data_IF_410029795833
#
_entry.id   IF_410029795833
#
_cell.length_a   1.000
_cell.length_b   1.000
_cell.length_c   1.000
_cell.angle_alpha   90.00
_cell.angle_beta   90.00
_cell.angle_gamma   90.00
#
_symmetry.space_group_name_H-M   'P 1'
#
loop_
_entity.id
_entity.type
_entity.pdbx_description
1 polymer ?
#
# COMPACT_ATOMS: atom_id res chain seq x y z
N UNK A 1 -21.87 -4.20 7.49
CA UNK A 1 -21.95 -4.06 8.71
C UNK A 1 -20.62 -3.85 9.14
N UNK A 2 -19.59 -3.19 9.71
CA UNK A 2 -18.22 -2.53 10.09
C UNK A 2 -18.75 -3.01 11.46
N UNK A 3 -17.28 -3.87 11.69
CA UNK A 3 -16.91 -5.01 12.58
C UNK A 3 -15.60 -4.51 13.10
N UNK A 4 -15.45 -4.02 14.13
CA UNK A 4 -14.36 -3.40 15.06
C UNK A 4 -13.66 -4.14 15.87
N UNK A 5 -12.49 -4.41 15.42
CA UNK A 5 -11.64 -5.80 16.38
C UNK A 5 -10.84 -4.96 16.84
N UNK A 6 -10.70 -4.44 18.27
CA UNK A 6 -9.77 -3.46 18.78
C UNK A 6 -9.15 -4.16 19.87
N UNK A 7 -7.95 -4.46 20.90
CA UNK A 7 -7.32 -4.52 21.94
C UNK A 7 -5.71 -4.31 22.11
N UNK A 8 -5.16 -4.46 23.18
CA UNK A 8 -3.90 -4.59 23.32
C UNK A 8 -2.44 -5.45 22.51
N UNK A 9 -1.24 -5.23 22.30
CA UNK A 9 -0.66 -6.35 21.96
C UNK A 9 -0.73 -7.47 22.66
N UNK A 10 -0.67 -8.30 21.88
CA UNK A 10 -0.82 -9.85 22.06
C UNK A 10 -2.60 -10.12 22.96
N UNK A 11 -3.56 -9.49 22.54
CA UNK A 11 -4.63 -9.71 23.07
C UNK A 11 -5.53 -10.82 21.92
N UNK A 12 -5.12 -11.63 20.85
CA UNK A 12 -5.40 -12.55 19.67
C UNK A 12 -5.96 -11.68 18.57
N UNK A 13 -5.73 -10.31 18.14
CA UNK A 13 -6.35 -9.84 17.24
C UNK A 13 -6.41 -10.45 16.08
N UNK A 14 -4.83 -10.64 15.61
CA UNK A 14 -4.55 -11.50 14.36
C UNK A 14 -4.89 -13.05 14.20
N UNK A 15 -5.58 -13.64 15.70
CA UNK A 15 -6.29 -15.01 15.46
C UNK A 15 -7.45 -14.82 15.36
N UNK A 16 -8.30 -13.94 15.61
CA UNK A 16 -9.88 -13.36 15.81
C UNK A 16 -9.53 -13.64 14.32
N UNK A 17 -8.77 -12.38 13.38
CA UNK A 17 -8.75 -12.09 12.32
C UNK A 17 -8.72 -13.41 11.36
N UNK A 18 -8.19 -14.49 11.69
CA UNK A 18 -7.95 -15.64 10.97
C UNK A 18 -8.71 -16.48 11.15
N UNK A 19 -9.17 -16.56 12.16
CA UNK A 19 -10.82 -17.46 12.32
C UNK A 19 -11.63 -16.65 11.24
N UNK A 20 -11.71 -15.25 11.36
CA UNK A 20 -13.21 -14.26 10.68
C UNK A 20 -12.92 -15.20 8.99
N UNK A 21 -11.27 -15.00 8.72
CA UNK A 21 -11.09 -15.61 7.26
C UNK A 21 -11.61 -17.04 6.89
N UNK A 22 -11.20 -17.74 7.69
CA UNK A 22 -11.68 -19.19 7.64
C UNK A 22 -13.24 -19.68 7.71
N UNK A 23 -13.79 -18.78 8.57
CA UNK A 23 -15.28 -18.89 9.24
C UNK A 23 -15.81 -17.97 7.44
N UNK A 24 -15.86 -16.76 7.04
CA UNK A 24 -15.69 -16.71 5.29
C UNK A 24 -15.89 -17.61 4.45
N UNK A 25 -14.68 -17.96 4.18
CA UNK A 25 -14.85 -19.26 3.07
C UNK A 25 -15.53 -20.45 3.44
N UNK A 26 -15.90 -21.10 4.25
CA UNK A 26 -16.76 -22.01 4.89
C UNK A 26 -18.13 -21.77 4.39
N UNK A 27 -18.61 -20.50 4.75
CA UNK A 27 -19.81 -19.88 4.41
C UNK A 27 -19.97 -19.89 3.17
N UNK A 28 -19.10 -18.92 2.09
CA UNK A 28 -19.11 -18.99 0.54
C UNK A 28 -17.74 -18.98 0.04
N UNK A 29 -17.19 -20.15 -0.80
CA UNK A 29 -16.18 -20.07 -1.66
C UNK A 29 -15.80 -19.16 -3.05
N UNK A 30 -17.17 -18.71 -3.32
CA UNK A 30 -17.48 -17.98 -4.25
C UNK A 30 -17.18 -16.31 -4.12
N UNK A 31 -16.84 -16.21 -2.64
CA UNK A 31 -16.53 -15.02 -2.43
C UNK A 31 -15.22 -14.67 -2.08
N UNK A 32 -14.14 -13.99 -2.71
CA UNK A 32 -13.03 -13.68 -2.19
C UNK A 32 -13.01 -12.46 -1.34
N UNK A 33 -12.23 -13.12 -0.27
CA UNK A 33 -11.52 -12.50 0.63
C UNK A 33 -10.39 -11.72 0.78
N UNK A 34 -10.14 -10.55 0.81
CA UNK A 34 -9.15 -9.13 0.61
C UNK A 34 -8.89 -9.24 2.26
N UNK A 35 -7.64 -9.64 2.33
CA UNK A 35 -6.75 -9.51 4.02
C UNK A 35 -5.70 -8.07 3.26
N UNK A 36 -6.23 -7.06 3.80
CA UNK A 36 -5.37 -5.96 3.59
C UNK A 36 -4.35 -5.17 4.84
N UNK A 37 -2.73 -5.35 4.46
CA UNK A 37 -1.93 -5.73 5.42
C UNK A 37 -0.87 -4.35 5.18
N UNK A 38 -0.21 -3.90 6.12
CA UNK A 38 1.28 -3.24 5.35
C UNK A 38 2.04 -4.14 4.81
N UNK A 39 3.30 -3.36 4.07
CA UNK A 39 3.92 -3.87 2.83
C UNK A 39 4.99 -4.66 3.06
N UNK A 40 5.02 -4.20 4.20
CA UNK A 40 6.17 -5.20 5.22
C UNK A 40 5.83 -6.42 5.59
N UNK A 41 4.59 -6.52 6.00
CA UNK A 41 4.45 -7.90 6.33
C UNK A 41 3.20 -8.56 5.86
N UNK A 42 3.31 -8.30 4.08
CA UNK A 42 2.61 -8.84 3.29
C UNK A 42 3.08 -10.62 3.30
N UNK A 43 4.02 -10.92 2.98
CA UNK A 43 4.97 -12.36 2.63
C UNK A 43 4.69 -13.26 4.35
N UNK A 44 4.57 -12.84 5.10
CA UNK A 44 4.21 -13.36 6.45
C UNK A 44 3.20 -13.33 6.61
N UNK A 45 2.18 -12.86 6.19
CA UNK A 45 0.84 -12.98 6.35
C UNK A 45 0.11 -13.67 5.00
N UNK A 46 0.76 -14.14 4.03
CA UNK A 46 0.86 -15.02 2.99
C UNK A 46 1.28 -16.50 3.52
N UNK A 47 2.10 -16.81 3.75
CA UNK A 47 2.94 -17.52 4.80
C UNK A 47 1.63 -18.54 5.31
N UNK A 48 1.09 -17.25 6.42
CA UNK A 48 0.55 -17.74 7.35
C UNK A 48 -0.80 -18.07 7.26
N UNK A 49 -1.77 -17.43 5.95
CA UNK A 49 -3.09 -17.74 5.49
C UNK A 49 -2.65 -19.46 4.58
N UNK A 50 -1.31 -19.90 4.01
CA UNK A 50 -1.25 -20.93 3.57
C UNK A 50 -1.12 -22.38 4.51
N UNK A 51 -0.55 -21.80 5.73
CA UNK A 51 -0.17 -23.04 6.74
C UNK A 51 -1.37 -23.12 7.16
N UNK A 52 -2.99 -22.31 7.45
CA UNK A 52 -4.10 -22.12 8.28
C UNK A 52 -5.12 -22.54 7.26
N UNK A 53 -5.17 -22.57 6.38
CA UNK A 53 -6.00 -22.70 4.99
C UNK A 53 -5.62 -24.64 4.12
N UNK A 54 -4.33 -24.10 4.13
CA UNK A 54 -4.18 -24.75 2.85
C UNK A 54 -3.84 -24.05 1.49
N UNK A 55 -3.30 -24.75 0.66
CA UNK A 55 -3.47 -24.47 -0.75
C UNK A 55 -4.20 -24.28 -1.52
N UNK A 56 -5.21 -25.17 -1.39
CA UNK A 56 -6.55 -24.92 -2.07
C UNK A 56 -7.37 -24.14 -1.77
N UNK A 57 -7.61 -23.57 -0.35
CA UNK A 57 -8.15 -22.88 0.50
C UNK A 57 -7.81 -20.97 0.07
N UNK A 58 -5.91 -21.18 0.53
CA UNK A 58 -5.13 -20.04 0.23
C UNK A 58 -5.56 -19.32 -0.90
N UNK A 59 -5.57 -19.60 -1.79
CA UNK A 59 -6.17 -19.24 -2.88
C UNK A 59 -6.96 -18.09 -3.23
N UNK A 60 -7.92 -18.27 -2.25
CA UNK A 60 -8.97 -17.58 -2.43
C UNK A 60 -9.15 -16.28 -1.68
N UNK A 61 -7.67 -15.96 -0.57
CA UNK A 61 -7.29 -14.60 0.02
C UNK A 61 -6.51 -14.39 -0.66
N UNK A 62 -6.65 -12.85 -0.76
CA UNK A 62 -6.08 -11.97 -1.51
C UNK A 62 -5.29 -11.23 -0.49
N UNK A 63 -4.16 -11.49 -0.36
CA UNK A 63 -3.10 -10.73 0.56
C UNK A 63 -2.50 -9.25 -0.17
N UNK A 64 -2.83 -8.25 0.08
CA UNK A 64 -2.60 -7.44 -0.40
C UNK A 64 -2.42 -5.48 0.41
N UNK A 65 -1.17 -5.15 0.39
CA UNK A 65 -0.75 -3.99 0.63
C UNK A 65 -1.60 -2.70 0.07
N UNK A 66 -1.65 -1.62 0.43
CA UNK A 66 -2.46 -0.40 -0.20
C UNK A 66 -1.66 -0.09 -1.81
N UNK A 67 -0.65 -0.31 -1.59
CA UNK A 67 -0.12 -0.20 -3.21
C UNK A 67 -0.29 -1.19 -4.18
N UNK A 68 -0.06 -3.06 -3.94
CA UNK A 68 -1.08 -3.77 -4.23
C UNK A 68 -2.27 -3.50 -4.97
N UNK A 69 -3.01 -3.18 -3.89
CA UNK A 69 -4.72 -2.99 -4.16
C UNK A 69 -4.86 -2.06 -5.21
N UNK A 70 -4.04 -0.89 -5.12
CA UNK A 70 -4.01 0.00 -5.81
C UNK A 70 -3.51 -0.17 -7.45
N UNK A 71 -2.59 -0.95 -7.33
CA UNK A 71 -2.60 -1.45 -8.63
C UNK A 71 -3.48 -2.30 -9.13
N UNK A 72 -3.76 -3.34 -8.44
CA UNK A 72 -5.06 -4.05 -8.73
C UNK A 72 -6.23 -3.49 -9.71
N UNK A 73 -6.47 -2.67 -9.00
CA UNK A 73 -7.29 -1.58 -9.31
C UNK A 73 -7.72 -0.95 -10.90
N UNK A 74 -5.98 -0.34 -10.73
CA UNK A 74 -5.83 0.46 -11.94
C UNK A 74 -5.61 -0.67 -12.99
N UNK A 75 -4.79 -1.89 -12.40
CA UNK A 75 -4.98 -3.10 -13.66
C UNK A 75 -6.32 -3.35 -14.42
N UNK A 76 -7.25 -3.38 -13.15
CA UNK A 76 -8.95 -3.68 -13.90
C UNK A 76 -9.75 -2.64 -14.42
N UNK A 77 -9.59 -1.32 -13.81
CA UNK A 77 -10.35 -0.34 -14.06
C UNK A 77 -9.64 0.65 -15.18
N UNK A 78 -8.13 0.09 -15.60
CA UNK A 78 -7.79 1.46 -15.93
C UNK A 78 -7.14 2.63 -15.07
N UNK A 79 -6.38 3.35 -15.65
CA UNK A 79 -5.65 4.81 -14.81
C UNK A 79 -4.71 4.12 -14.26
N UNK A 80 -3.63 2.92 -14.82
CA UNK A 80 -2.58 2.87 -14.54
C UNK A 80 -1.64 2.91 -15.96
N UNK A 81 -1.92 3.83 -16.83
CA UNK A 81 -0.95 4.20 -18.00
C UNK A 81 -0.22 5.04 -18.06
N UNK A 82 1.26 4.76 -17.92
CA UNK A 82 2.19 5.87 -17.72
C UNK A 82 3.60 5.40 -16.98
N UNK A 83 4.85 5.86 -17.14
CA UNK A 83 5.50 4.94 -16.77
C UNK A 83 5.46 5.63 -15.32
N UNK A 84 5.49 5.40 -13.60
CA UNK A 84 5.30 5.99 -12.78
C UNK A 84 6.69 6.30 -12.84
N UNK A 85 7.68 7.92 -11.97
CA UNK A 85 8.39 8.58 -12.25
C UNK A 85 9.15 8.11 -10.57
N UNK A 86 10.65 7.10 -10.56
CA UNK A 86 11.00 6.79 -9.35
C UNK A 86 11.70 8.05 -8.90
N UNK A 87 12.24 7.19 -7.70
CA UNK A 87 12.97 8.96 -6.81
C UNK A 87 13.54 9.88 -7.55
N UNK A 88 14.24 9.16 -8.34
CA UNK A 88 15.18 9.93 -8.81
C UNK A 88 14.59 11.09 -9.97
N UNK A 89 13.69 10.51 -10.87
CA UNK A 89 13.25 11.30 -11.79
C UNK A 89 11.98 12.31 -10.89
N UNK A 90 11.26 11.82 -10.03
CA UNK A 90 10.88 13.27 -9.31
C UNK A 90 11.72 14.09 -8.76
N UNK A 91 12.75 13.87 -8.18
CA UNK A 91 13.91 14.93 -7.72
C UNK A 91 14.46 15.86 -9.12
N UNK A 92 14.09 15.49 -10.11
CA UNK A 92 15.00 15.94 -11.50
C UNK A 92 14.11 16.51 -11.75
N UNK A 93 12.27 16.18 -11.36
CA UNK A 93 11.52 17.51 -11.99
C UNK A 93 10.53 17.99 -11.08
N UNK A 94 11.20 18.01 -9.52
CA UNK A 94 11.16 18.95 -8.83
C UNK A 94 11.89 19.89 -8.72
N UNK A 95 13.26 19.42 -9.40
CA UNK A 95 14.31 20.61 -9.54
C UNK A 95 14.66 21.53 -10.48
N UNK A 96 13.91 20.73 -11.68
CA UNK A 96 13.52 21.51 -12.76
C UNK A 96 12.13 22.87 -12.67
N UNK A 97 11.65 22.82 -11.71
CA UNK A 97 10.29 23.08 -11.38
C UNK A 97 10.38 23.99 -10.87
N UNK A 98 11.85 23.63 -9.41
CA UNK A 98 11.75 25.07 -8.67
C UNK A 98 12.65 26.40 -9.48
N UNK A 99 13.68 25.59 -9.98
CA UNK A 99 14.72 26.58 -11.09
C UNK A 99 13.70 27.56 -11.84
N UNK A 100 12.06 26.71 -12.56
CA UNK A 100 11.35 27.67 -13.24
C UNK A 100 10.28 28.80 -12.44
N UNK A 101 10.67 28.43 -11.23
CA UNK A 101 9.79 29.54 -10.72
C UNK A 101 10.38 30.36 -9.52
N UNK A 102 11.83 30.24 -9.14
CA UNK A 102 12.85 31.00 -8.24
C UNK A 102 12.57 32.18 -8.78
N UNK A 103 12.40 32.68 -9.40
CA UNK A 103 12.14 34.42 -9.23
C UNK A 103 10.96 34.51 -8.94
N UNK A 104 10.01 34.03 -8.61
CA UNK A 104 8.97 34.19 -7.76
C UNK A 104 8.51 33.83 -6.67
N UNK A 105 9.70 33.14 -5.69
CA UNK A 105 9.64 32.74 -4.41
C UNK A 105 9.90 33.84 -3.56
N UNK A 106 9.29 33.76 -2.90
CA UNK A 106 9.72 34.89 -1.36
C UNK A 106 10.67 34.99 -0.58
N UNK A 107 10.38 33.22 -0.33
CA UNK A 107 11.17 32.84 1.22
C UNK A 107 12.19 31.72 0.62
N UNK A 108 11.99 31.05 -0.62
CA UNK A 108 13.59 29.83 -0.64
C UNK A 108 13.98 30.07 -1.70
N UNK A 109 13.67 31.58 -2.59
CA UNK A 109 14.74 32.28 -3.55
C UNK A 109 16.17 31.25 -3.55
N UNK A 110 17.16 31.57 -2.60
CA UNK A 110 18.52 31.35 -2.24
C UNK A 110 18.20 29.82 -2.30
N UNK A 111 17.04 29.11 -1.93
CA UNK A 111 17.65 27.83 -1.27
C UNK A 111 16.70 27.09 -2.66
N UNK A 112 16.06 27.18 -3.70
CA UNK A 112 15.74 26.79 -4.95
C UNK A 112 16.53 26.28 -5.34
N UNK A 113 18.05 26.38 -5.32
CA UNK A 113 19.36 25.19 -6.57
C UNK A 113 19.63 24.28 -5.62
N UNK A 114 18.90 24.48 -4.31
CA UNK A 114 19.41 23.36 -3.16
C UNK A 114 19.14 22.02 -3.32
N UNK A 115 19.80 20.91 -3.29
CA UNK A 115 19.31 19.42 -3.17
C UNK A 115 18.19 19.33 -2.04
N UNK A 116 18.82 20.19 -1.13
CA UNK A 116 18.21 19.91 0.37
C UNK A 116 16.19 20.74 0.02
N UNK A 117 16.12 21.38 -0.68
CA UNK A 117 14.76 21.82 -0.98
C UNK A 117 13.86 20.85 -1.62
N UNK A 118 14.62 20.68 -2.56
CA UNK A 118 13.96 19.47 -3.41
C UNK A 118 13.36 18.16 -2.22
N UNK A 119 14.76 17.52 -1.96
CA UNK A 119 14.19 16.47 -0.61
C UNK A 119 12.62 16.93 0.24
N UNK A 120 13.02 17.75 0.46
CA UNK A 120 12.00 18.26 1.48
C UNK A 120 10.40 18.47 0.89
N UNK A 121 10.71 18.94 -0.30
CA UNK A 121 9.59 19.00 -0.87
C UNK A 121 8.44 17.88 -1.48
N UNK A 122 9.69 16.91 -1.50
CA UNK A 122 9.17 15.47 -2.11
C UNK A 122 9.14 14.17 -0.93
N UNK A 123 9.13 14.72 0.02
CA UNK A 123 8.91 14.01 1.39
C UNK A 123 7.48 13.91 1.67
#
# INVERSE_FOLDING_TARGET
>A
MLKLVLGRSGSGKTTTLRELVRQSLREDRERPVFLIVPEQASFENERAMLSLLGAEDAQLVHVLSFSRLADEAFRLYGGGAGRRLDDGGRSMFMSLALSAVQDRLDFYRRSAAGGELVSLMLA
#
